data_IF_905356525578
#
_entry.id   IF_905356525578
#
_cell.length_a   1.000
_cell.length_b   1.000
_cell.length_c   1.000
_cell.angle_alpha   90.00
_cell.angle_beta   90.00
_cell.angle_gamma   90.00
#
_symmetry.space_group_name_H-M   'P 1'
#
loop_
_entity.id
_entity.type
_entity.pdbx_description
1 polymer ?
#
# COMPACT_ATOMS: atom_id res chain seq x y z
N UNK A 1 22.53 -2.64 15.14
CA UNK A 1 23.48 -2.84 14.13
C UNK A 1 22.79 -2.29 12.80
N UNK A 2 23.33 -0.60 12.57
CA UNK A 2 23.13 0.45 11.33
C UNK A 2 23.11 -0.65 10.20
N UNK A 3 21.78 -0.61 9.41
CA UNK A 3 21.81 -0.91 8.31
C UNK A 3 22.81 -0.06 7.65
N UNK A 4 24.15 0.03 7.11
CA UNK A 4 25.02 0.53 5.81
C UNK A 4 23.73 1.11 4.96
N UNK A 5 23.23 2.33 4.80
CA UNK A 5 22.67 2.47 4.22
C UNK A 5 23.63 3.15 2.54
N UNK A 6 23.63 2.18 1.60
CA UNK A 6 24.22 2.43 0.46
C UNK A 6 23.24 3.49 0.01
N UNK A 7 24.07 4.80 0.01
CA UNK A 7 23.75 5.97 -0.78
C UNK A 7 22.41 5.97 -1.99
N UNK A 8 22.23 6.55 -2.23
CA UNK A 8 20.60 6.82 -2.77
C UNK A 8 21.23 7.87 -4.23
N UNK A 9 21.97 7.05 -4.69
CA UNK A 9 22.46 8.41 -5.59
C UNK A 9 21.81 8.47 -6.42
N UNK A 10 21.19 7.89 -7.10
CA UNK A 10 19.86 8.56 -8.20
C UNK A 10 18.67 9.53 -7.99
N UNK A 11 18.51 9.66 -6.75
CA UNK A 11 17.39 10.63 -6.13
C UNK A 11 18.17 12.02 -6.34
N UNK A 12 17.37 12.91 -6.89
CA UNK A 12 17.28 14.18 -7.10
C UNK A 12 17.07 14.70 -5.85
N UNK A 13 16.04 14.79 -5.48
CA UNK A 13 14.88 15.09 -4.42
C UNK A 13 14.06 14.10 -3.81
N UNK A 14 14.18 14.69 -2.30
CA UNK A 14 12.88 13.80 -1.45
C UNK A 14 12.63 14.88 -0.55
N UNK A 15 11.48 14.80 -0.30
CA UNK A 15 10.54 16.05 0.26
C UNK A 15 9.21 15.49 0.85
N UNK A 16 8.80 15.99 1.88
CA UNK A 16 7.23 15.41 2.65
C UNK A 16 7.06 17.08 2.69
N UNK A 17 5.73 16.58 2.23
CA UNK A 17 4.92 18.24 1.63
C UNK A 17 3.83 17.76 3.19
N UNK A 18 4.48 18.37 4.66
CA UNK A 18 3.24 17.95 5.77
C UNK A 18 2.53 19.48 5.96
N UNK A 19 1.45 19.52 5.93
CA UNK A 19 0.20 20.07 6.89
C UNK A 19 -0.52 20.73 6.32
N UNK A 20 -0.88 20.12 4.60
CA UNK A 20 -1.26 20.62 3.50
C UNK A 20 -2.91 19.58 3.22
N UNK A 21 -3.14 18.52 3.40
CA UNK A 21 -3.67 17.20 3.95
C UNK A 21 -3.93 16.40 5.09
N UNK A 22 -5.32 15.71 4.79
CA UNK A 22 -6.22 15.99 3.88
C UNK A 22 -6.65 17.14 3.69
N UNK A 23 -6.87 17.76 3.08
CA UNK A 23 -8.41 18.82 2.31
C UNK A 23 -9.87 18.32 3.06
N UNK A 24 -10.15 19.59 3.68
CA UNK A 24 -11.14 19.72 4.73
C UNK A 24 -12.77 19.18 3.62
N UNK A 25 -13.76 18.60 3.53
CA UNK A 25 -15.34 18.52 3.20
C UNK A 25 -15.42 20.18 2.65
N UNK A 26 -15.62 20.04 1.51
CA UNK A 26 -16.69 21.23 1.60
C UNK A 26 -18.17 20.82 1.41
N UNK A 27 -18.74 21.70 2.47
CA UNK A 27 -20.37 21.73 2.41
C UNK A 27 -20.75 23.26 2.42
N UNK A 28 -21.88 23.17 1.44
CA UNK A 28 -21.83 22.53 0.38
C UNK A 28 -21.35 22.44 -0.25
N UNK A 29 -21.42 21.78 -2.00
CA UNK A 29 -20.33 21.59 -3.18
C UNK A 29 -20.02 22.70 -3.47
N UNK A 30 -19.12 23.34 -4.17
CA UNK A 30 -19.09 24.90 -4.41
C UNK A 30 -19.47 24.52 -5.99
N UNK A 31 -19.79 25.92 -6.66
CA UNK A 31 -20.41 25.89 -8.15
C UNK A 31 -19.12 25.54 -8.65
N UNK A 32 -19.72 24.86 -9.98
CA UNK A 32 -18.05 24.49 -10.78
C UNK A 32 -17.29 26.04 -11.11
N UNK A 33 -15.96 26.33 -10.80
CA UNK A 33 -14.93 27.52 -10.69
C UNK A 33 -14.78 27.87 -9.41
N UNK A 34 -15.41 27.54 -8.60
CA UNK A 34 -15.39 28.41 -6.53
C UNK A 34 -14.65 27.66 -5.82
N UNK A 35 -13.94 26.34 -6.28
CA UNK A 35 -12.99 25.65 -5.43
C UNK A 35 -11.62 26.06 -5.70
N UNK A 36 -11.28 26.26 -4.72
CA UNK A 36 -9.26 26.73 -4.48
C UNK A 36 -8.72 25.74 -3.48
N UNK A 37 -7.86 25.03 -4.35
CA UNK A 37 -6.99 23.80 -3.71
C UNK A 37 -5.53 24.79 -3.24
N UNK A 38 -4.94 24.36 -1.90
CA UNK A 38 -3.83 24.90 -1.37
C UNK A 38 -2.62 25.56 -2.36
N UNK A 39 -2.46 26.36 -2.85
CA UNK A 39 -1.63 26.69 -3.58
C UNK A 39 -0.17 25.40 -3.44
N UNK A 40 0.21 25.44 -2.31
CA UNK A 40 1.28 24.30 -2.18
C UNK A 40 0.74 23.10 -2.85
N UNK A 41 -0.50 22.73 -2.87
CA UNK A 41 -0.68 21.27 -3.30
C UNK A 41 -0.76 21.11 -5.02
N UNK A 42 -1.39 22.63 -5.06
CA UNK A 42 -1.62 22.68 -6.74
C UNK A 42 -0.36 22.63 -7.49
N UNK A 43 0.72 23.27 -6.49
CA UNK A 43 2.43 23.34 -7.37
C UNK A 43 3.17 22.79 -7.26
N UNK A 44 2.45 21.81 -6.18
CA UNK A 44 3.03 20.08 -6.27
C UNK A 44 2.54 19.19 -7.47
N UNK A 45 1.64 19.00 -7.83
CA UNK A 45 0.75 18.52 -8.74
C UNK A 45 1.31 19.01 -9.85
N UNK A 46 0.98 20.09 -10.01
CA UNK A 46 0.87 20.84 -11.44
C UNK A 46 2.08 21.93 -11.95
N UNK A 47 3.11 22.06 -11.21
CA UNK A 47 3.84 22.81 -11.27
C UNK A 47 3.72 24.25 -11.40
N UNK A 48 5.00 25.10 -11.80
CA UNK A 48 4.43 26.24 -12.60
C UNK A 48 4.06 26.19 -13.20
N UNK A 49 3.32 27.60 -14.05
CA UNK A 49 2.79 27.68 -15.13
C UNK A 49 3.51 27.48 -16.47
N UNK A 50 4.99 27.77 -16.16
CA UNK A 50 6.33 27.89 -17.33
C UNK A 50 6.54 26.35 -17.52
N UNK A 51 6.07 24.99 -16.81
CA UNK A 51 6.39 23.71 -17.03
C UNK A 51 5.47 23.00 -17.50
N UNK A 52 5.64 22.98 -19.02
CA UNK A 52 4.67 21.73 -19.80
C UNK A 52 4.59 20.60 -19.22
N UNK A 53 4.22 20.32 -18.59
CA UNK A 53 3.88 18.69 -17.64
C UNK A 53 2.50 18.55 -17.27
N UNK A 54 1.87 17.24 -17.57
CA UNK A 54 0.94 17.02 -17.18
C UNK A 54 0.77 16.61 -15.57
N UNK A 55 -0.16 16.01 -15.35
CA UNK A 55 -0.56 15.28 -13.48
C UNK A 55 -0.85 14.23 -14.02
N UNK A 56 -0.63 12.91 -13.85
CA UNK A 56 -1.26 11.68 -13.80
C UNK A 56 -1.85 10.94 -12.54
N UNK A 57 -2.46 9.94 -12.02
CA UNK A 57 -2.39 9.66 -11.05
C UNK A 57 -2.68 7.63 -11.46
N UNK A 58 -2.46 7.02 -10.99
CA UNK A 58 -2.60 5.51 -10.99
C UNK A 58 -3.18 4.92 -9.96
N UNK A 59 -4.54 4.67 -10.15
CA UNK A 59 -5.77 4.17 -8.87
C UNK A 59 -5.71 2.62 -9.04
N UNK A 60 -6.35 2.10 -7.60
CA UNK A 60 -6.33 0.65 -7.79
C UNK A 60 -8.13 0.58 -7.27
N UNK A 61 -8.50 0.14 -8.66
CA UNK A 61 -10.00 -0.63 -8.37
C UNK A 61 -10.37 -1.26 -7.02
N UNK A 62 -9.33 -2.32 -7.10
CA UNK A 62 -10.09 -3.63 -5.91
C UNK A 62 -9.42 -2.39 -4.50
N UNK A 63 -9.32 -1.23 -4.47
CA UNK A 63 -9.64 -0.47 -3.05
C UNK A 63 -10.42 0.43 -3.34
N UNK A 64 -10.42 0.91 -4.24
CA UNK A 64 -11.39 1.81 -4.52
C UNK A 64 -13.10 1.22 -4.82
N UNK A 65 -13.79 1.34 -4.05
CA UNK A 65 -15.15 1.02 -4.51
C UNK A 65 -15.87 1.71 -5.57
N UNK A 66 -16.17 1.11 -6.91
CA UNK A 66 -16.70 2.01 -8.11
C UNK A 66 -16.07 3.02 -8.61
N UNK A 67 -14.91 2.72 -8.36
CA UNK A 67 -13.72 3.59 -9.13
C UNK A 67 -14.10 4.03 -11.00
N UNK A 68 -14.99 2.75 -11.46
CA UNK A 68 -15.05 3.25 -12.93
C UNK A 68 -16.13 4.08 -13.66
N UNK A 69 -17.57 4.27 -12.06
CA UNK A 69 -18.08 4.72 -12.09
C UNK A 69 -17.89 6.48 -11.36
N UNK A 70 -17.07 6.29 -11.07
CA UNK A 70 -16.57 7.76 -9.91
C UNK A 70 -15.92 8.02 -11.48
N UNK A 71 -15.02 7.66 -12.03
CA UNK A 71 -14.21 7.86 -13.19
C UNK A 71 -15.00 8.08 -14.39
N UNK A 72 -15.97 7.72 -14.98
CA UNK A 72 -17.28 8.11 -16.00
C UNK A 72 -17.47 9.48 -15.91
N UNK A 73 -18.10 9.34 -14.16
CA UNK A 73 -18.59 10.86 -14.17
C UNK A 73 -17.72 12.06 -13.76
N UNK A 74 -16.66 11.56 -13.78
CA UNK A 74 -15.62 12.72 -13.98
C UNK A 74 -15.10 13.80 -14.45
N UNK A 75 -15.96 13.37 -15.90
CA UNK A 75 -15.39 14.09 -17.22
C UNK A 75 -14.00 14.08 -17.40
N UNK A 76 -12.84 12.78 -16.39
CA UNK A 76 -11.64 13.18 -16.97
C UNK A 76 -10.72 12.05 -18.15
N UNK A 77 -10.25 12.32 -18.46
CA UNK A 77 -8.94 11.47 -19.48
C UNK A 77 -8.87 10.74 -18.32
N UNK A 78 -9.29 8.72 -18.61
CA UNK A 78 -9.04 7.83 -18.09
C UNK A 78 -9.09 6.99 -18.94
N UNK A 79 -7.87 5.83 -18.21
CA UNK A 79 -7.80 3.97 -19.36
C UNK A 79 -7.48 3.38 -17.56
N UNK A 80 -8.00 1.93 -17.94
CA UNK A 80 -7.77 0.72 -17.61
C UNK A 80 -6.17 0.46 -17.85
N UNK A 81 -4.97 -0.07 -17.24
CA UNK A 81 -3.87 -0.44 -17.55
C UNK A 81 -3.69 -1.94 -17.75
N UNK A 82 -4.90 -2.59 -17.28
CA UNK A 82 -5.15 -4.30 -18.16
C UNK A 82 -6.09 -3.73 -19.27
N UNK A 83 -6.34 -4.21 -20.35
CA UNK A 83 -6.98 -4.59 -21.68
C UNK A 83 -7.11 -5.97 -22.44
N UNK A 84 -7.72 -5.98 -23.21
CA UNK A 84 -8.28 -7.18 -23.76
C UNK A 84 -8.87 -8.36 -22.21
N UNK A 85 -9.31 -9.30 -23.12
CA UNK A 85 -9.98 -10.27 -22.14
C UNK A 85 -9.32 -10.17 -20.55
N UNK A 86 -8.35 -10.21 -20.38
CA UNK A 86 -7.70 -9.92 -19.04
C UNK A 86 -8.46 -8.37 -18.24
N UNK A 87 -8.67 -7.47 -18.89
CA UNK A 87 -9.22 -5.81 -18.62
C UNK A 87 -10.80 -6.25 -18.53
N UNK A 88 -11.37 -7.32 -19.17
CA UNK A 88 -13.23 -6.87 -18.93
C UNK A 88 -13.09 -8.52 -17.51
N UNK A 89 -12.45 -8.98 -17.27
CA UNK A 89 -12.31 -10.43 -15.58
C UNK A 89 -12.09 -9.38 -15.01
N UNK A 90 -10.68 -9.45 -14.85
CA UNK A 90 -10.67 -7.88 -13.77
C UNK A 90 -10.35 -6.29 -13.76
N UNK A 91 -11.66 -5.91 -14.33
CA UNK A 91 -12.22 -4.51 -14.55
C UNK A 91 -11.76 -3.99 -12.87
N UNK A 92 -12.46 -4.85 -12.07
CA UNK A 92 -12.72 -4.35 -10.66
C UNK A 92 -11.92 -4.19 -9.62
N UNK A 93 -10.28 -5.42 -10.08
CA UNK A 93 -9.28 -5.51 -9.38
C UNK A 93 -7.92 -4.55 -10.21
N UNK A 94 -8.51 -3.58 -10.89
CA UNK A 94 -7.41 -3.12 -12.00
C UNK A 94 -6.80 -1.92 -11.16
N UNK A 95 -5.70 -1.56 -11.96
CA UNK A 95 -5.16 -0.54 -11.83
C UNK A 95 -5.47 0.23 -13.15
N UNK A 96 -6.12 1.67 -12.77
CA UNK A 96 -6.41 2.75 -13.78
C UNK A 96 -5.63 4.00 -13.62
N UNK A 97 -5.56 4.16 -14.85
CA UNK A 97 -4.37 5.65 -15.27
C UNK A 97 -5.21 6.63 -15.62
N UNK A 98 -5.56 8.09 -15.08
CA UNK A 98 -5.93 9.00 -14.89
C UNK A 98 -5.06 10.44 -15.56
N UNK A 99 -5.45 11.02 -16.15
CA UNK A 99 -4.95 12.89 -16.14
C UNK A 99 -5.66 13.58 -15.36
N UNK A 100 -5.24 14.09 -14.32
CA UNK A 100 -5.49 15.15 -13.42
C UNK A 100 -5.44 16.57 -13.64
N UNK A 101 -6.71 17.64 -13.47
CA UNK A 101 -6.70 18.88 -14.08
C UNK A 101 -7.12 19.63 -12.92
N UNK A 102 -6.28 20.80 -13.01
CA UNK A 102 -6.66 21.67 -12.08
C UNK A 102 -8.29 22.17 -12.48
N UNK A 103 -8.85 22.22 -11.34
CA UNK A 103 -10.48 22.85 -11.91
C UNK A 103 -11.38 21.46 -11.90
N UNK A 104 -10.68 20.62 -11.72
CA UNK A 104 -11.41 19.11 -11.68
C UNK A 104 -12.08 19.04 -10.43
N UNK A 105 -13.44 18.69 -9.74
CA UNK A 105 -14.00 18.17 -8.34
C UNK A 105 -13.03 16.92 -7.93
N UNK A 106 -13.26 15.76 -9.05
CA UNK A 106 -12.45 14.59 -9.09
C UNK A 106 -11.08 14.45 -8.38
N UNK A 107 -10.28 15.68 -8.90
CA UNK A 107 -8.94 15.96 -8.07
C UNK A 107 -8.76 16.38 -6.86
N UNK A 108 -9.63 17.41 -6.75
CA UNK A 108 -9.60 17.73 -5.00
C UNK A 108 -10.50 16.47 -4.19
N UNK A 109 -11.60 15.87 -4.71
CA UNK A 109 -11.74 14.53 -3.85
C UNK A 109 -11.18 13.43 -3.45
N UNK A 110 -9.79 13.40 -4.35
CA UNK A 110 -8.55 12.57 -4.50
C UNK A 110 -7.36 12.86 -3.45
N UNK A 111 -7.52 14.23 -2.73
CA UNK A 111 -6.98 14.65 -1.55
C UNK A 111 -8.11 15.27 -0.18
N UNK A 112 -9.55 15.11 -0.28
CA UNK A 112 -10.07 14.91 0.70
C UNK A 112 -10.13 14.19 1.68
N UNK A 113 -10.32 14.37 2.75
CA UNK A 113 -11.06 12.99 3.89
C UNK A 113 -12.00 13.15 4.38
N UNK A 114 -13.01 11.89 4.11
CA UNK A 114 -14.22 11.81 5.12
C UNK A 114 -15.11 9.95 4.31
N UNK A 115 -16.22 10.76 5.71
CA UNK A 115 -16.98 8.92 5.63
C UNK A 115 -17.52 8.23 3.92
N UNK A 116 -17.30 9.77 3.41
CA UNK A 116 -18.03 10.13 1.43
C UNK A 116 -17.39 9.52 0.97
N UNK A 117 -18.19 8.11 0.30
CA UNK A 117 -17.33 7.19 -0.87
C UNK A 117 -16.27 8.19 -1.66
N UNK A 118 -16.86 8.90 -2.04
CA UNK A 118 -15.99 9.58 -3.21
C UNK A 118 -14.74 10.35 -2.56
N UNK A 119 -14.15 10.63 -1.36
CA UNK A 119 -13.31 11.05 -0.55
C UNK A 119 -12.11 10.24 -0.38
N UNK A 120 -11.27 9.85 -1.37
CA UNK A 120 -10.32 9.02 -1.31
C UNK A 120 -8.66 9.32 -0.64
N UNK A 121 -9.01 10.26 0.11
CA UNK A 121 -7.66 10.33 1.05
C UNK A 121 -7.98 9.09 2.38
N UNK A 122 -6.38 9.23 2.84
CA UNK A 122 -6.13 8.15 3.81
C UNK A 122 -5.75 6.86 3.48
N UNK A 123 -6.65 6.35 2.42
CA UNK A 123 -5.91 5.45 2.32
C UNK A 123 -4.82 4.86 1.06
N UNK A 124 -4.27 5.39 0.96
CA UNK A 124 -2.59 5.31 0.12
C UNK A 124 -2.89 4.45 -0.99
N UNK A 125 -4.10 4.95 -2.21
CA UNK A 125 -4.44 4.10 -2.70
C UNK A 125 -4.31 4.46 -4.51
N UNK A 126 -3.15 5.33 -4.35
CA UNK A 126 -2.52 6.07 -5.45
C UNK A 126 -1.28 6.32 -5.66
N UNK A 127 -0.75 6.43 -6.62
CA UNK A 127 0.75 6.73 -7.08
C UNK A 127 0.06 7.97 -8.26
N UNK A 128 0.83 9.07 -7.82
CA UNK A 128 0.55 10.81 -8.59
C UNK A 128 2.17 10.69 -9.64
N UNK A 129 2.12 10.85 -10.55
CA UNK A 129 3.61 11.03 -11.59
C UNK A 129 3.17 12.53 -12.30
N UNK A 130 4.49 13.53 -12.56
CA UNK A 130 4.44 14.05 -13.72
C UNK A 130 5.22 13.85 -14.73
N UNK A 131 4.79 14.36 -15.73
CA UNK A 131 5.31 14.36 -17.04
C UNK A 131 5.07 14.68 -18.20
N UNK A 132 5.91 15.47 -18.99
CA UNK A 132 5.77 16.04 -20.67
C UNK A 132 5.27 14.93 -21.10
N UNK A 133 5.05 13.77 -21.18
CA UNK A 133 4.65 13.20 -21.68
C UNK A 133 3.30 12.90 -22.66
N UNK A 134 2.37 12.82 -23.75
CA UNK A 134 1.28 12.59 -23.09
C UNK A 134 0.40 11.09 -22.50
N UNK A 135 -0.90 11.34 -22.61
CA UNK A 135 -1.53 10.55 -21.92
C UNK A 135 -0.98 8.65 -22.29
N UNK A 136 -1.14 8.89 -23.78
CA UNK A 136 -1.03 7.36 -24.68
C UNK A 136 0.76 6.81 -24.02
N UNK A 137 1.60 7.50 -24.07
CA UNK A 137 2.94 7.59 -23.60
C UNK A 137 2.89 6.46 -22.13
N UNK A 138 2.35 7.53 -21.14
CA UNK A 138 2.82 6.95 -19.32
C UNK A 138 1.74 5.93 -19.68
N UNK A 139 0.37 5.78 -20.11
CA UNK A 139 -0.25 4.17 -19.83
C UNK A 139 0.32 3.61 -20.85
N UNK A 140 0.96 3.38 -22.03
CA UNK A 140 1.71 2.45 -22.40
C UNK A 140 3.00 2.04 -21.77
N UNK A 141 3.22 2.72 -20.75
CA UNK A 141 4.09 2.52 -20.02
C UNK A 141 4.16 1.96 -18.99
N UNK A 142 3.41 2.05 -18.07
CA UNK A 142 2.94 1.35 -17.03
C UNK A 142 2.19 0.31 -17.03
N UNK A 143 1.24 -0.07 -18.43
CA UNK A 143 0.70 -0.96 -18.52
C UNK A 143 1.99 -2.16 -18.40
N UNK A 144 3.22 -1.76 -19.45
CA UNK A 144 4.17 -2.97 -19.41
C UNK A 144 4.96 -3.24 -18.32
N UNK A 145 4.76 -2.49 -17.06
CA UNK A 145 5.22 -2.51 -15.81
C UNK A 145 4.33 -3.58 -14.55
N UNK A 146 3.06 -3.72 -15.30
CA UNK A 146 2.55 -5.10 -14.78
C UNK A 146 2.76 -6.29 -14.69
N UNK A 147 3.94 -6.51 -15.80
CA UNK A 147 4.59 -8.09 -15.71
C UNK A 147 6.23 -7.29 -15.63
N UNK A 148 7.23 -8.14 -14.94
CA UNK A 148 8.27 -8.06 -14.59
C UNK A 148 8.82 -9.36 -14.59
N UNK A 149 10.44 -9.48 -15.09
CA UNK A 149 11.11 -10.89 -15.08
C UNK A 149 12.35 -10.96 -14.27
N UNK A 150 12.91 -11.83 -14.04
CA UNK A 150 13.96 -11.71 -12.72
C UNK A 150 15.50 -12.51 -13.81
N UNK A 151 16.71 -12.37 -13.61
CA UNK A 151 17.78 -12.70 -14.17
C UNK A 151 17.29 -14.23 -15.38
N UNK A 152 16.52 -15.11 -14.74
CA UNK A 152 16.20 -16.58 -15.19
C UNK A 152 15.13 -16.52 -15.99
N UNK A 153 14.39 -15.33 -16.12
CA UNK A 153 13.56 -15.05 -17.10
C UNK A 153 12.48 -15.62 -16.58
N UNK A 154 12.07 -15.73 -15.22
CA UNK A 154 10.88 -16.06 -14.68
C UNK A 154 10.03 -14.93 -14.54
N UNK A 155 8.83 -15.14 -15.21
CA UNK A 155 7.63 -13.55 -15.15
C UNK A 155 6.99 -13.39 -13.49
N UNK A 156 6.81 -12.35 -13.34
CA UNK A 156 6.44 -12.21 -12.21
C UNK A 156 5.37 -11.03 -12.63
N UNK A 157 3.67 -10.84 -11.95
CA UNK A 157 3.26 -9.74 -11.81
C UNK A 157 3.52 -9.10 -10.61
N UNK A 158 3.80 -7.83 -11.19
CA UNK A 158 4.57 -6.85 -10.23
C UNK A 158 2.99 -5.52 -9.76
N UNK A 159 2.72 -5.81 -8.98
CA UNK A 159 1.88 -4.81 -7.95
C UNK A 159 2.20 -3.76 -7.88
N UNK A 160 2.46 -2.76 -9.11
CA UNK A 160 3.18 -1.30 -8.59
C UNK A 160 2.64 -0.32 -8.40
N UNK A 161 1.06 -0.29 -8.62
CA UNK A 161 -0.05 0.18 -8.15
C UNK A 161 -0.27 -0.11 -6.59
N UNK A 162 0.49 -0.34 -5.63
CA UNK A 162 0.44 -0.16 -4.25
C UNK A 162 2.08 0.51 -3.65
N UNK A 163 1.46 1.87 -3.57
CA UNK A 163 2.73 2.75 -3.42
C UNK A 163 3.62 2.02 -2.51
N UNK A 164 3.80 1.27 -1.30
CA UNK A 164 4.79 0.80 -1.06
C UNK A 164 5.99 0.27 -1.54
N UNK A 165 5.53 -0.38 -2.70
CA UNK A 165 6.22 -1.37 -3.48
C UNK A 165 6.71 -0.31 -4.72
N UNK A 166 6.62 0.51 -5.04
CA UNK A 166 6.22 1.23 -6.29
C UNK A 166 7.53 2.57 -5.11
N UNK A 167 7.48 2.71 -4.13
CA UNK A 167 8.16 3.27 -3.32
C UNK A 167 9.23 2.54 -2.96
N UNK A 168 9.44 1.74 -2.70
CA UNK A 168 10.59 0.57 -2.34
C UNK A 168 11.60 0.40 -3.20
N UNK A 169 10.99 0.69 -5.00
CA UNK A 169 11.59 0.27 -6.31
C UNK A 169 12.44 1.61 -6.32
N UNK A 170 12.13 2.93 -6.15
CA UNK A 170 12.25 3.76 -6.23
C UNK A 170 13.25 4.39 -5.48
N UNK A 171 13.71 3.81 -4.42
CA UNK A 171 14.04 4.57 -3.06
C UNK A 171 15.25 2.96 -2.25
N UNK A 172 15.26 2.18 -2.94
CA UNK A 172 16.28 0.95 -2.82
C UNK A 172 16.50 0.03 -3.99
N UNK A 173 15.63 0.42 -5.13
CA UNK A 173 16.24 -0.13 -6.39
C UNK A 173 17.55 0.45 -6.30
N UNK A 174 18.08 -0.46 -7.43
CA UNK A 174 19.14 0.89 -8.12
C UNK A 174 18.69 1.76 -9.43
N UNK A 175 19.97 2.36 -9.74
CA UNK A 175 19.53 3.80 -10.71
C UNK A 175 18.63 3.26 -12.05
N UNK A 176 19.13 2.00 -12.42
CA UNK A 176 18.67 1.32 -12.96
C UNK A 176 17.63 0.95 -13.32
N UNK A 177 16.87 0.21 -12.09
CA UNK A 177 15.71 -0.16 -12.23
C UNK A 177 14.91 1.37 -11.75
N UNK A 178 14.88 2.01 -10.50
CA UNK A 178 14.19 3.25 -10.32
C UNK A 178 14.28 4.12 -11.93
N UNK A 179 15.35 3.88 -12.42
CA UNK A 179 14.74 4.84 -13.74
C UNK A 179 14.03 3.72 -15.05
N UNK A 180 14.29 2.68 -14.73
CA UNK A 180 13.13 2.49 -15.83
C UNK A 180 11.79 2.09 -15.22
N UNK A 181 11.71 2.54 -13.96
CA UNK A 181 10.03 2.16 -13.50
C UNK A 181 9.72 3.80 -13.65
N UNK A 182 10.44 4.83 -14.12
CA UNK A 182 10.18 6.30 -13.89
C UNK A 182 10.62 6.53 -14.72
N UNK A 183 11.23 6.59 -16.14
CA UNK A 183 11.76 7.15 -17.42
C UNK A 183 11.86 8.19 -17.85
N UNK A 184 10.27 9.08 -17.56
CA UNK A 184 9.39 9.82 -18.31
C UNK A 184 8.74 10.36 -17.52
N UNK A 185 8.89 10.05 -16.32
CA UNK A 185 8.49 11.18 -14.87
C UNK A 185 9.50 11.87 -14.47
N UNK A 186 9.11 13.18 -14.41
CA UNK A 186 9.85 14.14 -13.86
C UNK A 186 9.67 14.48 -11.94
N UNK A 187 8.48 14.10 -11.59
CA UNK A 187 8.66 13.81 -10.40
C UNK A 187 7.19 12.60 -10.26
N UNK A 188 7.45 11.43 -9.08
CA UNK A 188 6.77 11.21 -8.20
C UNK A 188 5.96 11.74 -7.05
N UNK A 189 4.60 11.34 -6.93
CA UNK A 189 4.04 12.14 -5.61
C UNK A 189 3.11 10.75 -4.88
N UNK A 190 3.42 10.50 -3.65
CA UNK A 190 2.83 9.59 -3.17
C UNK A 190 1.90 9.91 -1.49
N UNK A 191 1.05 9.87 -1.59
CA UNK A 191 0.13 10.00 -0.30
C UNK A 191 0.53 9.35 0.93
N UNK A 192 0.89 10.00 2.04
CA UNK A 192 1.08 9.32 3.42
C UNK A 192 -0.19 10.26 4.41
N UNK A 193 -0.14 9.08 5.44
CA UNK A 193 -0.68 9.46 6.64
C UNK A 193 -0.54 11.36 6.99
N UNK A 194 0.35 11.55 7.07
CA UNK A 194 1.03 12.67 7.45
C UNK A 194 1.84 13.76 6.32
N UNK A 195 0.99 13.44 4.94
CA UNK A 195 1.20 14.46 4.38
C UNK A 195 1.04 13.77 2.77
N UNK A 196 1.83 14.84 1.52
CA UNK A 196 2.46 13.76 0.74
C UNK A 196 3.69 13.90 0.05
N UNK A 197 4.44 12.81 0.10
CA UNK A 197 5.86 12.40 -0.54
C UNK A 197 6.38 12.91 -1.96
N UNK A 198 7.32 13.76 -2.22
CA UNK A 198 7.64 14.21 -3.48
C UNK A 198 9.06 13.45 -4.02
N UNK A 199 8.90 12.39 -4.82
CA UNK A 199 10.03 11.80 -5.17
C UNK A 199 10.99 12.30 -6.56
N UNK A 200 11.73 12.96 -6.88
CA UNK A 200 12.18 12.66 -8.42
C UNK A 200 13.73 12.17 -8.38
N UNK A 201 13.53 10.99 -9.34
CA UNK A 201 14.78 10.28 -9.79
C UNK A 201 15.76 10.90 -11.02
N UNK A 202 16.75 11.33 -10.74
CA UNK A 202 18.05 11.61 -12.17
C UNK A 202 17.56 10.94 -13.29
N UNK A 203 17.42 11.61 -14.46
CA UNK A 203 17.25 11.11 -15.74
C UNK A 203 17.81 10.21 -15.87
N UNK A 204 17.22 8.87 -16.10
CA UNK A 204 18.09 7.69 -16.81
C UNK A 204 18.25 7.00 -18.06
N UNK A 205 19.16 6.75 -18.78
CA UNK A 205 18.97 5.94 -19.75
C UNK A 205 17.71 5.60 -20.44
N UNK A 206 16.55 5.89 -21.44
CA UNK A 206 15.60 4.56 -22.07
C UNK A 206 16.21 3.34 -22.16
N UNK A 207 15.76 2.68 -20.89
CA UNK A 207 16.20 1.16 -21.15
C UNK A 207 14.97 0.50 -22.09
N UNK A 208 16.10 -0.26 -22.91
CA UNK A 208 14.81 -1.02 -24.09
C UNK A 208 14.54 -2.52 -23.09
N UNK A 209 13.39 -3.17 -22.91
CA UNK A 209 13.31 -4.44 -22.86
C UNK A 209 12.36 -4.34 -22.12
N UNK A 210 12.47 -5.60 -21.29
CA UNK A 210 11.48 -5.82 -20.01
C UNK A 210 11.91 -5.40 -18.54
N UNK A 211 11.35 -5.33 -17.66
CA UNK A 211 12.62 -4.63 -16.58
C UNK A 211 12.64 -6.27 -15.87
N UNK A 212 13.68 -6.53 -15.43
CA UNK A 212 14.39 -7.56 -14.59
C UNK A 212 14.57 -7.01 -13.54
N UNK A 213 13.78 -7.81 -12.61
CA UNK A 213 14.21 -7.56 -11.28
C UNK A 213 15.52 -8.19 -10.59
N UNK A 214 15.70 -7.39 -10.09
CA UNK A 214 16.96 -7.88 -9.14
C UNK A 214 16.70 -8.78 -8.32
N UNK A 215 17.97 -9.50 -8.00
CA UNK A 215 17.72 -10.49 -6.30
C UNK A 215 17.45 -9.55 -5.44
N UNK A 216 18.31 -8.19 -5.50
CA UNK A 216 18.58 -7.35 -4.47
C UNK A 216 16.89 -7.02 -4.21
N UNK A 217 16.28 -6.34 -5.04
CA UNK A 217 15.19 -5.85 -4.98
C UNK A 217 13.99 -6.60 -4.97
N UNK A 218 14.08 -7.78 -5.66
CA UNK A 218 12.78 -8.91 -4.96
C UNK A 218 12.77 -9.77 -3.57
N UNK A 219 14.44 -9.34 -2.52
CA UNK A 219 14.53 -9.08 -1.51
C UNK A 219 13.84 -8.15 -0.44
N UNK A 220 13.84 -6.88 -0.99
CA UNK A 220 13.52 -5.87 -0.62
C UNK A 220 11.78 -5.96 -0.32
N UNK A 221 11.44 -6.09 -1.53
CA UNK A 221 9.66 -6.40 -2.15
C UNK A 221 9.46 -7.51 -1.02
N UNK A 222 10.51 -8.70 -0.63
CA UNK A 222 9.82 -9.99 0.68
C UNK A 222 9.83 -8.70 1.85
N UNK A 223 10.53 -7.80 2.32
CA UNK A 223 10.52 -7.19 3.37
C UNK A 223 9.31 -6.17 3.31
N UNK A 224 8.93 -5.54 2.01
CA UNK A 224 7.86 -4.85 1.54
C UNK A 224 6.52 -5.41 2.25
N UNK A 225 6.47 -6.86 1.40
CA UNK A 225 4.94 -7.22 1.67
C UNK A 225 4.69 -8.12 2.81
N UNK A 226 5.95 -8.35 4.07
CA UNK A 226 5.32 -8.62 5.69
C UNK A 226 4.97 -7.01 5.89
N UNK A 227 6.03 -5.56 5.39
CA UNK A 227 5.33 -4.49 6.26
C UNK A 227 3.95 -4.60 5.95
N UNK A 228 3.64 -4.33 4.77
CA UNK A 228 2.31 -4.37 4.40
C UNK A 228 1.06 -5.19 4.81
N UNK A 229 1.57 -6.61 5.10
CA UNK A 229 1.10 -7.68 5.93
C UNK A 229 0.57 -7.26 7.22
N UNK A 230 1.62 -7.01 8.07
CA UNK A 230 1.36 -6.57 9.31
C UNK A 230 0.49 -5.27 9.62
N UNK A 231 0.92 -4.28 8.41
CA UNK A 231 0.14 -3.41 8.51
C UNK A 231 -1.67 -3.08 8.43
N UNK A 232 -2.25 -4.17 7.33
CA UNK A 232 -3.08 -4.49 7.27
C UNK A 232 -3.66 -5.29 8.73
N UNK A 233 -3.09 -6.30 9.03
CA UNK A 233 -3.55 -6.52 10.29
C UNK A 233 -3.60 -6.12 11.56
N UNK A 234 -2.66 -4.67 11.90
CA UNK A 234 -2.78 -3.85 12.74
C UNK A 234 -4.15 -2.99 12.69
N UNK A 235 -4.25 -2.42 11.06
CA UNK A 235 -5.89 -1.98 10.74
C UNK A 235 -7.07 -2.58 11.45
N UNK A 236 -6.79 -3.29 10.79
CA UNK A 236 -8.16 -4.98 10.84
C UNK A 236 -8.64 -5.08 12.81
N UNK A 237 -7.62 -4.82 13.31
CA UNK A 237 -8.06 -5.34 14.32
C UNK A 237 -8.06 -4.21 15.47
N UNK A 238 -7.54 -3.19 15.59
CA UNK A 238 -6.75 -2.00 16.22
C UNK A 238 -8.26 -0.98 15.63
N UNK A 239 -7.95 -0.59 14.40
CA UNK A 239 -8.85 0.43 13.53
C UNK A 239 -10.00 -0.02 13.37
N UNK A 240 -10.30 -1.02 13.07
CA UNK A 240 -12.20 -1.69 13.12
C UNK A 240 -12.52 -2.39 14.29
N UNK A 241 -11.48 -3.27 15.12
CA UNK A 241 -11.56 -4.33 15.97
C UNK A 241 -11.40 -3.99 17.57
N UNK A 242 -11.80 -4.53 17.83
CA UNK A 242 -11.88 -3.59 19.58
C UNK A 242 -10.12 -3.97 20.28
N UNK A 243 -9.26 -4.26 19.54
CA UNK A 243 -7.62 -4.49 19.75
C UNK A 243 -7.09 -3.00 20.50
N UNK A 244 -6.06 -3.07 21.57
CA UNK A 244 -5.42 -1.95 21.48
C UNK A 244 -4.34 -2.17 20.82
N UNK A 245 -3.37 -1.20 20.35
CA UNK A 245 -2.02 -1.38 19.54
C UNK A 245 -1.11 -1.75 20.19
N UNK A 246 -1.13 -1.73 21.80
CA UNK A 246 -0.53 -2.47 22.50
C UNK A 246 -0.65 -3.88 22.71
N UNK A 247 -1.90 -4.44 23.02
CA UNK A 247 -2.24 -5.56 22.75
C UNK A 247 -2.01 -6.31 21.43
N UNK A 248 -1.97 -6.05 20.43
CA UNK A 248 -1.82 -6.19 18.97
C UNK A 248 -0.88 -7.02 18.90
N UNK A 249 0.19 -5.54 19.34
CA UNK A 249 1.74 -5.76 19.44
C UNK A 249 2.22 -6.89 20.37
N UNK A 250 1.65 -6.86 21.22
CA UNK A 250 1.85 -8.48 22.48
C UNK A 250 2.03 -9.38 21.88
N UNK A 251 0.52 -10.14 21.02
CA UNK A 251 0.17 -10.86 20.45
C UNK A 251 0.82 -11.45 19.16
N UNK A 252 0.97 -10.32 18.39
CA UNK A 252 2.11 -10.54 17.34
C UNK A 252 3.55 -11.01 17.28
N UNK A 253 4.25 -10.16 18.18
CA UNK A 253 5.31 -10.09 19.05
C UNK A 253 5.47 -11.58 19.50
N UNK A 254 4.63 -12.06 19.97
CA UNK A 254 4.16 -13.38 21.06
C UNK A 254 4.56 -14.75 19.85
N UNK A 255 3.25 -14.35 18.82
CA UNK A 255 3.48 -15.52 17.77
C UNK A 255 4.22 -15.68 16.62
N UNK A 256 4.95 -14.38 16.84
CA UNK A 256 6.49 -14.56 15.74
C UNK A 256 7.59 -15.19 16.83
N UNK A 257 7.43 -14.82 18.22
CA UNK A 257 8.88 -15.63 18.76
C UNK A 257 8.38 -17.12 19.45
N UNK A 258 7.05 -17.84 18.98
CA UNK A 258 6.60 -18.71 19.28
C UNK A 258 7.17 -19.36 17.63
N UNK A 259 7.33 -18.60 16.78
CA UNK A 259 7.78 -18.68 15.18
C UNK A 259 7.07 -19.26 14.52
N UNK A 260 5.52 -19.44 14.87
CA UNK A 260 4.76 -18.43 13.86
C UNK A 260 5.43 -17.48 12.70
N UNK A 261 4.80 -18.48 11.19
CA UNK A 261 5.28 -17.17 10.08
C UNK A 261 4.08 -17.35 9.00
N UNK A 262 3.36 -18.52 8.81
CA UNK A 262 1.64 -18.61 8.04
C UNK A 262 1.17 -17.56 7.92
N UNK A 263 1.24 -16.79 7.10
CA UNK A 263 0.05 -15.45 7.01
C UNK A 263 -1.66 -15.87 7.30
N UNK A 264 -2.37 -16.73 6.96
CA UNK A 264 -3.56 -17.16 7.08
C UNK A 264 -3.81 -17.93 8.77
N UNK A 265 -2.79 -18.26 9.31
CA UNK A 265 -2.47 -18.81 10.80
C UNK A 265 -2.42 -17.53 11.06
N UNK A 266 -1.37 -16.67 11.32
CA UNK A 266 -1.11 -15.34 11.79
C UNK A 266 -2.68 -15.29 11.86
N UNK A 267 -3.25 -14.50 10.83
CA UNK A 267 -4.52 -13.73 10.92
C UNK A 267 -5.24 -14.71 11.84
N UNK A 268 -5.44 -16.06 11.25
CA UNK A 268 -6.76 -16.57 12.39
C UNK A 268 -6.44 -16.86 13.66
N UNK A 269 -4.97 -16.82 14.22
CA UNK A 269 -4.36 -16.72 15.44
C UNK A 269 -4.92 -15.18 16.54
N UNK A 270 -5.01 -13.99 15.52
CA UNK A 270 -4.84 -12.67 15.95
C UNK A 270 -6.45 -12.27 15.96
N UNK A 271 -7.19 -13.50 15.16
CA UNK A 271 -8.98 -12.89 15.48
C UNK A 271 -9.32 -13.74 16.82
N UNK A 272 -8.59 -14.40 16.86
CA UNK A 272 -8.75 -15.86 17.82
C UNK A 272 -8.43 -15.05 19.38
N UNK A 273 -6.72 -14.47 19.13
CA UNK A 273 -6.51 -13.69 20.39
C UNK A 273 -7.14 -12.44 20.55
N UNK A 274 -7.98 -12.24 20.16
CA UNK A 274 -9.01 -11.07 20.23
C UNK A 274 -10.39 -10.96 20.97
N UNK A 275 -10.42 -12.68 21.45
CA UNK A 275 -11.54 -13.37 22.23
C UNK A 275 -11.29 -12.92 23.92
N UNK A 276 -9.95 -12.74 24.13
CA UNK A 276 -9.23 -12.85 25.14
C UNK A 276 -9.05 -11.15 26.06
N UNK A 277 -9.31 -10.98 27.21
CA UNK A 277 -8.48 -9.90 27.61
C UNK A 277 -7.48 -9.92 28.29
N UNK A 278 -6.53 -10.74 28.63
CA UNK A 278 -5.24 -10.98 28.98
C UNK A 278 -4.20 -11.56 27.85
N UNK A 279 -2.88 -11.11 27.50
CA UNK A 279 -2.43 -11.80 26.51
C UNK A 279 -2.19 -13.06 26.52
N UNK A 280 -3.10 -13.60 25.11
CA UNK A 280 -2.42 -15.33 25.61
C UNK A 280 -1.34 -16.12 25.43
N UNK A 281 -0.14 -15.49 24.86
CA UNK A 281 1.28 -15.51 24.77
C UNK A 281 1.98 -15.21 25.77
N UNK A 282 1.77 -14.51 26.91
CA UNK A 282 1.87 -14.29 28.07
C UNK A 282 1.85 -15.44 28.66
N UNK A 283 0.52 -16.31 28.74
CA UNK A 283 -0.23 -17.12 29.80
C UNK A 283 0.99 -18.62 29.99
N UNK A 284 1.01 -19.30 31.01
CA UNK A 284 2.03 -20.35 31.13
C UNK A 284 1.31 -21.33 30.17
N UNK A 285 -0.02 -22.09 30.22
CA UNK A 285 -0.61 -22.50 29.72
C UNK A 285 -0.33 -22.88 28.08
N UNK A 286 0.39 -21.14 27.59
CA UNK A 286 0.26 -21.75 26.33
C UNK A 286 1.46 -21.47 25.85
N UNK A 287 2.14 -20.94 27.16
CA UNK A 287 3.98 -21.44 26.82
C UNK A 287 4.05 -22.99 26.59
N UNK A 288 3.48 -23.94 28.00
CA UNK A 288 3.66 -25.48 27.63
C UNK A 288 3.34 -25.94 26.51
N UNK A 289 1.83 -24.95 25.99
CA UNK A 289 1.41 -26.07 24.57
C UNK A 289 2.27 -25.67 23.64
N UNK A 290 2.90 -24.38 23.49
CA UNK A 290 3.54 -23.73 22.33
C UNK A 290 5.39 -24.70 22.27
N UNK A 291 5.88 -24.87 23.31
CA UNK A 291 6.77 -25.71 23.97
C UNK A 291 6.85 -27.30 23.38
N UNK A 292 5.40 -27.97 23.79
CA UNK A 292 5.17 -29.33 23.40
C UNK A 292 5.01 -29.56 22.01
N UNK A 293 4.65 -28.34 21.10
CA UNK A 293 4.49 -28.67 19.83
C UNK A 293 5.96 -27.90 18.58
N UNK A 294 6.52 -27.65 19.48
CA UNK A 294 7.83 -27.39 18.57
C UNK A 294 8.33 -28.25 17.29
N UNK A 295 8.19 -27.31 16.00
CA UNK A 295 8.66 -28.13 15.34
C UNK A 295 7.22 -28.62 14.25
N UNK A 296 6.36 -28.49 14.66
CA UNK A 296 4.85 -28.75 14.49
C UNK A 296 4.58 -27.84 12.83
N UNK A 297 4.02 -27.75 11.78
CA UNK A 297 3.15 -26.92 11.21
C UNK A 297 2.53 -25.87 12.17
N UNK A 298 2.62 -24.67 11.49
CA UNK A 298 2.01 -23.55 12.42
C UNK A 298 0.11 -23.97 12.71
N UNK A 299 -0.38 -24.65 11.18
CA UNK A 299 -1.42 -24.97 11.73
C UNK A 299 -2.29 -25.49 12.67
N UNK A 300 -1.04 -26.57 12.93
CA UNK A 300 -1.54 -28.21 13.61
C UNK A 300 -0.92 -27.48 15.08
N UNK A 301 0.16 -26.23 15.04
CA UNK A 301 0.07 -25.78 16.67
C UNK A 301 -0.99 -24.61 16.92
N UNK A 302 -1.64 -23.82 16.49
CA UNK A 302 -2.45 -23.49 16.35
C UNK A 302 -3.74 -24.32 16.76
N UNK A 303 -4.00 -25.26 16.56
CA UNK A 303 -4.81 -26.21 16.64
C UNK A 303 -4.77 -26.71 18.11
N UNK A 304 -3.86 -26.74 18.48
CA UNK A 304 -2.94 -27.75 20.04
C UNK A 304 -3.24 -26.44 20.75
N UNK A 305 -3.08 -24.95 20.46
CA UNK A 305 -3.12 -23.96 21.48
C UNK A 305 -4.43 -23.37 22.29
N UNK A 306 -5.52 -23.68 20.98
CA UNK A 306 -6.61 -23.50 21.15
C UNK A 306 -7.70 -24.65 22.05
N UNK A 307 -7.12 -26.07 21.66
CA UNK A 307 -7.01 -27.16 23.10
C UNK A 307 -6.93 -27.12 24.03
N UNK A 308 -5.24 -26.05 24.06
CA UNK A 308 -4.87 -26.23 25.68
C UNK A 308 -5.37 -24.56 26.68
N UNK A 309 -6.22 -23.71 25.85
CA UNK A 309 -7.01 -22.80 26.27
C UNK A 309 -8.72 -23.19 26.57
N UNK A 310 -9.20 -24.20 26.01
CA UNK A 310 -10.34 -24.77 26.32
C UNK A 310 -10.00 -25.31 27.25
N UNK A 311 -8.83 -26.45 27.79
CA UNK A 311 -8.66 -27.09 29.03
C UNK A 311 -8.76 -26.53 30.36
N UNK A 312 -8.15 -25.43 30.13
CA UNK A 312 -7.65 -24.23 30.54
C UNK A 312 -8.93 -23.57 31.46
N UNK A 313 -9.68 -23.38 30.23
CA UNK A 313 -10.86 -22.86 30.94
C UNK A 313 -12.08 -23.79 31.84
N UNK A 314 -11.85 -24.83 31.57
CA UNK A 314 -12.58 -25.59 31.93
C UNK A 314 -12.06 -26.33 33.47
N UNK A 315 -10.71 -26.18 33.20
CA UNK A 315 -10.18 -26.35 34.91
C UNK A 315 -10.43 -25.22 36.16
N UNK A 316 -10.62 -23.77 35.34
CA UNK A 316 -10.81 -22.85 35.92
C UNK A 316 -12.62 -23.04 36.46
N UNK A 317 -13.33 -23.48 35.60
CA UNK A 317 -15.07 -23.24 35.98
C UNK A 317 -14.79 -24.18 37.36
N UNK A 318 -13.98 -25.85 37.45
CA UNK A 318 -14.25 -26.97 38.00
C UNK A 318 -13.61 -26.38 39.06
N UNK A 319 -12.44 -25.34 39.44
CA UNK A 319 -12.13 -24.69 41.11
C UNK A 319 -13.19 -24.29 41.18
N UNK A 320 -13.63 -23.05 40.60
CA UNK A 320 -14.84 -21.90 40.85
C UNK A 320 -16.75 -22.61 41.13
N UNK A 321 -16.44 -23.74 40.86
CA UNK A 321 -17.65 -24.58 41.61
C UNK A 321 -17.51 -24.68 43.20
N UNK A 322 -18.33 -24.65 44.03
CA UNK A 322 -18.06 -24.42 45.47
C UNK A 322 -18.13 -25.98 46.00
#
# INVERSE_FOLDING_TARGET
MTADTIPVTHIVSHTLLEGILPLEPLFPAPEEGDWLMPETLERALFGSADTATACFVILDSGQIPNLPELLEQSGLKYRCLFSGQTGETLAENSPWLVQLVSGARFTRDLFTASDAVWHLWGAQRCIIVRSSQDFHAIWKHFRRLTRIEDAQGKTFYFRFWEAPYFRAALMQGSATEAGQLVPQVSQTLLPRADGLETIEVAPQPKSRGIFILSAALKKVFGEVALQVFYARLEKRHCEVGNMTRSEFTQHLSGALHAGFRDRDVLEALLDWCAEYDQPVFAQPWAEASLAATAGLKDISRMGNLKRASRRQKAKELAEASP
#
